data_IF_130572726174
#
_entry.id   IF_130572726174
#
_cell.length_a   1.000
_cell.length_b   1.000
_cell.length_c   1.000
_cell.angle_alpha   90.00
_cell.angle_beta   90.00
_cell.angle_gamma   90.00
#
_symmetry.space_group_name_H-M   'P 1'
#
loop_
_entity.id
_entity.type
_entity.pdbx_description
1 polymer ?
#
# COMPACT_ATOMS: atom_id res chain seq x y z
N UNK A 1 -57.42 -39.84 -12.66
CA UNK A 1 -56.63 -38.62 -12.37
C UNK A 1 -55.48 -39.67 -11.51
N UNK A 2 -54.29 -39.79 -11.44
CA UNK A 2 -53.03 -39.84 -10.77
C UNK A 2 -51.70 -40.12 -11.46
N UNK A 3 -51.00 -39.28 -12.05
CA UNK A 3 -49.41 -39.78 -12.83
C UNK A 3 -48.84 -39.69 -11.06
N UNK A 4 -48.38 -40.05 -10.49
CA UNK A 4 -47.66 -40.42 -9.74
C UNK A 4 -46.51 -40.21 -10.16
N UNK A 5 -45.54 -38.76 -10.27
CA UNK A 5 -44.23 -38.25 -10.47
C UNK A 5 -43.88 -38.96 -9.77
N UNK A 6 -42.48 -40.48 -10.45
CA UNK A 6 -42.11 -40.89 -9.11
C UNK A 6 -40.55 -40.33 -8.38
N UNK A 7 -40.87 -40.58 -7.35
CA UNK A 7 -40.14 -40.14 -5.97
C UNK A 7 -38.14 -41.04 -6.46
N UNK A 8 -37.74 -40.22 -7.47
CA UNK A 8 -36.30 -40.13 -7.48
C UNK A 8 -35.42 -39.86 -6.38
N UNK A 9 -35.48 -40.82 -5.31
CA UNK A 9 -34.43 -41.16 -4.26
C UNK A 9 -32.67 -40.92 -4.46
N UNK A 10 -32.27 -39.69 -4.31
CA UNK A 10 -30.89 -39.69 -4.04
C UNK A 10 -30.29 -40.79 -4.02
N UNK A 11 -29.56 -41.40 -5.40
CA UNK A 11 -28.45 -42.42 -5.47
C UNK A 11 -27.07 -42.48 -4.65
N UNK A 12 -26.64 -43.11 -3.83
CA UNK A 12 -25.42 -43.33 -2.85
C UNK A 12 -24.14 -42.82 -3.88
N UNK A 13 -24.36 -43.17 -5.35
CA UNK A 13 -23.18 -42.87 -6.50
C UNK A 13 -23.11 -41.37 -6.59
N UNK A 14 -24.37 -40.71 -6.33
CA UNK A 14 -24.53 -39.44 -6.92
C UNK A 14 -24.14 -38.44 -5.76
N UNK A 15 -24.55 -38.83 -4.93
CA UNK A 15 -23.38 -38.61 -3.63
C UNK A 15 -21.90 -38.42 -3.34
N UNK A 16 -21.36 -39.81 -3.65
CA UNK A 16 -19.95 -39.66 -3.89
C UNK A 16 -19.54 -39.17 -4.91
N UNK A 17 -20.26 -39.02 -6.11
CA UNK A 17 -19.10 -38.27 -7.32
C UNK A 17 -19.82 -36.68 -6.66
N UNK A 18 -20.69 -36.14 -6.12
CA UNK A 18 -20.73 -34.61 -5.71
C UNK A 18 -20.02 -34.38 -4.48
N UNK A 19 -19.35 -35.19 -3.56
CA UNK A 19 -18.35 -35.06 -2.95
C UNK A 19 -17.02 -35.04 -3.73
N UNK A 20 -16.64 -35.68 -4.47
CA UNK A 20 -15.35 -35.39 -5.16
C UNK A 20 -15.51 -34.49 -5.91
N UNK A 21 -16.33 -33.93 -6.34
CA UNK A 21 -16.20 -32.52 -7.55
C UNK A 21 -16.46 -31.75 -6.15
N UNK A 22 -16.85 -31.05 -5.13
CA UNK A 22 -16.79 -30.40 -4.13
C UNK A 22 -15.70 -30.82 -3.43
N UNK A 23 -14.28 -31.83 -3.22
CA UNK A 23 -13.15 -32.13 -2.93
C UNK A 23 -12.43 -31.67 -3.92
N UNK A 24 -12.33 -31.25 -5.19
CA UNK A 24 -11.60 -30.69 -6.29
C UNK A 24 -11.87 -29.28 -6.09
N UNK A 25 -13.09 -28.63 -5.87
CA UNK A 25 -12.99 -27.07 -5.92
C UNK A 25 -12.72 -26.60 -5.01
N UNK A 26 -13.18 -27.09 -3.54
CA UNK A 26 -12.92 -26.51 -2.18
C UNK A 26 -10.90 -26.45 -1.84
N UNK A 27 -10.21 -27.55 -2.83
CA UNK A 27 -8.71 -27.67 -3.08
C UNK A 27 -8.52 -26.45 -3.49
N UNK A 28 -8.93 -26.44 -4.71
CA UNK A 28 -8.61 -25.36 -5.68
C UNK A 28 -8.93 -23.77 -5.43
N UNK A 29 -10.29 -23.81 -4.63
CA UNK A 29 -11.10 -22.49 -4.44
C UNK A 29 -10.15 -21.81 -3.53
N UNK A 30 -9.56 -22.32 -2.15
CA UNK A 30 -8.97 -21.82 -1.20
C UNK A 30 -7.60 -21.01 -1.79
N UNK A 31 -6.49 -21.65 -2.75
CA UNK A 31 -5.39 -20.75 -3.00
C UNK A 31 -5.63 -19.67 -3.80
N UNK A 32 -6.50 -20.00 -4.33
CA UNK A 32 -7.37 -18.74 -5.30
C UNK A 32 -7.64 -17.26 -4.52
N UNK A 33 -8.28 -17.61 -3.39
CA UNK A 33 -8.85 -16.92 -2.43
C UNK A 33 -7.68 -16.47 -1.64
N UNK A 34 -6.61 -16.36 -1.09
CA UNK A 34 -5.40 -15.86 -0.22
C UNK A 34 -5.29 -15.20 -1.06
N UNK A 35 -4.57 -15.52 -2.88
CA UNK A 35 -4.12 -14.21 -3.73
C UNK A 35 -4.70 -12.78 -3.89
N UNK A 36 -5.75 -13.02 -3.75
CA UNK A 36 -7.16 -12.17 -4.26
C UNK A 36 -6.87 -10.85 -3.02
N UNK A 37 -6.99 -11.57 -1.69
CA UNK A 37 -7.06 -11.13 -0.60
C UNK A 37 -5.54 -10.55 -0.29
N UNK A 38 -4.75 -10.84 -1.08
CA UNK A 38 -3.07 -10.06 -1.09
C UNK A 38 -3.22 -9.23 -1.64
N UNK A 39 -3.50 -9.09 -3.01
CA UNK A 39 -4.04 -7.79 -3.61
C UNK A 39 -4.74 -6.90 -3.50
N UNK A 40 -5.67 -6.95 -2.89
CA UNK A 40 -6.75 -6.43 -2.08
C UNK A 40 -6.06 -5.04 -1.13
N UNK A 41 -5.49 -5.91 -0.36
CA UNK A 41 -4.33 -5.59 0.78
C UNK A 41 -3.75 -4.34 0.17
N UNK A 42 -3.02 -4.98 -0.60
CA UNK A 42 -2.03 -3.80 -1.32
C UNK A 42 -2.30 -2.63 -2.44
N UNK A 43 -3.38 -2.94 -2.74
CA UNK A 43 -4.72 -1.37 -3.33
C UNK A 43 -5.07 -0.54 -2.04
N UNK A 44 -5.49 -1.22 -0.86
CA UNK A 44 -5.94 -0.54 -0.25
C UNK A 44 -4.92 0.06 0.68
N UNK A 45 -3.82 -1.03 1.17
CA UNK A 45 -2.47 0.36 1.46
C UNK A 45 -2.03 1.43 0.59
N UNK A 46 -2.23 0.99 -1.04
CA UNK A 46 -1.67 2.27 -1.60
C UNK A 46 -2.80 3.55 -1.63
N UNK A 47 -4.25 3.38 -1.16
CA UNK A 47 -5.35 4.49 -1.01
C UNK A 47 -4.61 4.85 0.12
N UNK A 48 -4.28 4.15 1.50
CA UNK A 48 -4.05 4.61 2.71
C UNK A 48 -2.75 5.70 2.42
N UNK A 49 -1.85 5.13 1.31
CA UNK A 49 -0.62 5.96 1.25
C UNK A 49 -0.93 7.48 0.95
N UNK A 50 -1.74 7.61 0.04
CA UNK A 50 -2.09 8.67 -0.64
C UNK A 50 -3.08 9.87 0.24
N UNK A 51 -3.66 9.02 0.87
CA UNK A 51 -4.60 9.78 1.91
C UNK A 51 -3.62 10.45 3.17
N UNK A 52 -2.79 9.34 3.28
CA UNK A 52 -1.65 10.35 4.17
C UNK A 52 -0.78 11.35 3.43
N UNK A 53 -0.86 10.91 2.24
CA UNK A 53 0.01 12.23 1.59
C UNK A 53 -1.15 13.27 1.39
N UNK A 54 -2.21 13.31 1.38
CA UNK A 54 -3.08 14.59 1.35
C UNK A 54 -2.82 15.48 2.46
N UNK A 55 -3.07 14.65 3.49
CA UNK A 55 -2.68 15.35 4.50
C UNK A 55 -1.54 15.66 4.78
N UNK A 56 -0.82 15.19 4.85
CA UNK A 56 1.05 16.11 4.51
C UNK A 56 1.02 17.07 3.56
N UNK A 57 0.75 16.99 2.58
CA UNK A 57 0.20 18.01 1.50
C UNK A 57 -0.51 19.18 2.21
N UNK A 58 -1.72 19.20 2.75
CA UNK A 58 -2.23 19.82 3.48
C UNK A 58 -1.94 20.96 4.23
N UNK A 59 -0.76 20.03 5.14
CA UNK A 59 -0.04 20.69 5.93
C UNK A 59 0.99 21.43 5.16
N UNK A 60 2.05 20.99 4.54
CA UNK A 60 2.44 22.31 3.58
C UNK A 60 1.70 23.20 2.94
N UNK A 61 0.42 23.20 2.70
CA UNK A 61 -0.42 24.30 2.10
C UNK A 61 -0.50 25.54 3.35
N UNK A 62 -0.55 24.65 4.30
CA UNK A 62 -0.72 25.92 5.37
C UNK A 62 0.30 26.39 5.84
N UNK A 63 1.26 25.74 6.27
CA UNK A 63 2.71 26.27 6.85
C UNK A 63 3.66 26.70 5.83
N UNK A 64 3.65 26.36 4.68
CA UNK A 64 4.09 26.64 3.93
C UNK A 64 6.20 25.94 3.78
N UNK A 65 6.26 24.78 4.74
CA UNK A 65 7.29 24.06 5.32
C UNK A 65 6.91 22.91 5.04
N UNK A 66 8.52 22.13 4.11
CA UNK A 66 8.03 20.45 4.39
C UNK A 66 8.02 20.25 6.10
N UNK A 67 6.66 19.28 6.36
CA UNK A 67 6.38 18.64 7.67
C UNK A 67 8.20 17.94 8.33
N UNK A 68 8.44 18.60 9.26
CA UNK A 68 9.76 18.15 10.10
C UNK A 68 9.53 16.42 10.40
N UNK A 69 10.47 15.86 10.40
CA UNK A 69 10.20 14.12 10.80
C UNK A 69 10.42 13.79 12.29
N UNK A 70 10.74 14.79 12.87
CA UNK A 70 11.09 14.62 14.45
C UNK A 70 10.23 14.64 15.11
N UNK A 71 8.55 15.87 14.46
CA UNK A 71 7.26 15.81 15.13
C UNK A 71 6.32 14.92 15.28
N UNK A 72 7.07 13.30 14.76
CA UNK A 72 5.93 12.52 14.63
C UNK A 72 4.55 12.85 13.69
N UNK A 73 5.02 13.29 12.87
CA UNK A 73 3.83 13.42 11.77
C UNK A 73 2.94 12.15 11.39
N UNK A 74 2.83 11.44 10.96
CA UNK A 74 2.74 10.00 11.65
C UNK A 74 1.93 10.06 12.67
N UNK A 75 1.03 11.12 13.77
CA UNK A 75 0.48 11.30 14.64
C UNK A 75 -0.58 12.19 13.96
N UNK A 76 -0.13 13.31 13.75
CA UNK A 76 -1.55 13.91 12.81
C UNK A 76 -2.18 13.19 11.35
N UNK A 77 -1.57 12.25 10.89
CA UNK A 77 -1.92 11.52 9.86
C UNK A 77 -2.10 9.94 10.30
N UNK A 78 -2.33 9.68 11.49
CA UNK A 78 -2.08 8.36 11.96
C UNK A 78 -2.75 7.24 11.18
N UNK A 79 -2.40 6.79 10.18
CA UNK A 79 -2.78 5.39 8.94
C UNK A 79 -2.03 4.15 9.17
N UNK A 80 -2.65 3.05 9.23
CA UNK A 80 -2.53 1.92 9.65
C UNK A 80 -2.36 1.50 7.98
N UNK A 81 -1.30 0.66 7.57
CA UNK A 81 -1.73 -0.26 6.41
C UNK A 81 -2.63 -1.08 6.24
N UNK A 82 -2.83 -2.20 5.20
CA UNK A 82 -3.62 -3.04 5.05
C UNK A 82 -3.19 -4.30 6.01
N UNK A 83 -2.42 -4.57 6.75
CA UNK A 83 -1.60 -5.58 7.15
C UNK A 83 -1.36 -4.86 9.04
N UNK A 84 -1.89 -3.82 9.45
CA UNK A 84 -1.90 -2.99 10.45
C UNK A 84 -0.34 -2.42 10.79
N UNK A 85 0.20 -1.99 10.35
CA UNK A 85 1.39 -1.52 10.56
C UNK A 85 1.49 0.09 10.20
N UNK A 86 2.12 0.92 11.05
CA UNK A 86 2.16 2.15 10.88
C UNK A 86 2.62 2.84 9.40
N UNK A 87 2.49 3.64 9.13
CA UNK A 87 2.94 4.15 7.73
C UNK A 87 4.20 5.11 8.47
N UNK A 88 5.81 4.85 7.93
CA UNK A 88 6.29 5.49 8.03
C UNK A 88 6.21 6.84 7.21
N UNK A 89 7.06 8.00 7.93
CA UNK A 89 7.38 9.04 7.13
C UNK A 89 8.83 9.61 6.79
N UNK A 90 9.54 9.74 5.79
CA UNK A 90 11.04 9.91 5.62
C UNK A 90 11.08 11.06 5.29
N UNK A 91 11.94 12.07 5.20
CA UNK A 91 11.91 13.57 4.10
C UNK A 91 13.47 13.92 4.03
N UNK A 92 13.74 14.54 3.19
CA UNK A 92 15.43 14.93 3.16
C UNK A 92 15.31 16.58 3.21
N UNK A 93 14.02 17.40 3.09
CA UNK A 93 14.06 18.93 3.39
C UNK A 93 13.01 19.29 4.66
N UNK A 94 13.32 18.36 6.00
CA UNK A 94 13.12 18.70 7.02
C UNK A 94 12.76 19.96 7.53
N UNK A 95 12.03 20.81 7.96
CA UNK A 95 11.50 21.79 8.18
C UNK A 95 11.89 23.23 7.41
N UNK A 96 12.30 22.53 5.74
CA UNK A 96 12.49 23.57 5.17
C UNK A 96 11.49 24.20 4.46
N UNK A 97 11.48 25.68 4.09
CA UNK A 97 10.46 26.22 3.26
C UNK A 97 10.59 25.73 1.41
N UNK A 98 9.14 25.72 1.35
CA UNK A 98 9.11 24.88 -0.15
C UNK A 98 9.10 25.61 -1.15
N UNK A 99 8.85 27.34 -1.10
CA UNK A 99 9.30 28.10 -1.92
C UNK A 99 10.94 28.43 -2.01
N UNK A 100 11.59 27.95 -1.14
CA UNK A 100 12.86 27.93 -0.91
C UNK A 100 13.91 26.73 -1.71
N UNK A 101 15.06 26.28 -2.74
CA UNK A 101 15.92 25.55 -2.72
C UNK A 101 15.28 24.23 -1.70
N UNK A 102 14.52 23.49 -1.93
CA UNK A 102 15.09 22.64 -1.33
C UNK A 102 15.49 21.68 -1.23
N UNK A 103 16.39 20.71 -0.41
CA UNK A 103 17.06 19.61 -0.19
C UNK A 103 16.48 18.13 -0.93
N UNK A 104 16.66 17.81 -2.01
CA UNK A 104 16.46 16.42 -2.73
C UNK A 104 17.06 15.29 -2.41
N UNK A 105 16.41 14.11 -3.15
CA UNK A 105 17.16 12.78 -2.95
C UNK A 105 17.08 12.12 -4.43
N UNK A 106 17.63 11.36 -4.65
CA UNK A 106 17.35 10.47 -5.57
C UNK A 106 16.03 9.21 -5.20
N UNK A 107 14.91 8.68 -5.62
CA UNK A 107 14.44 7.49 -5.21
C UNK A 107 14.50 6.76 -6.64
N UNK A 108 14.73 5.06 -6.12
CA UNK A 108 15.61 4.12 -6.85
C UNK A 108 14.81 3.15 -6.16
N UNK A 109 13.58 2.77 -7.18
CA UNK A 109 12.66 1.64 -7.36
C UNK A 109 12.79 0.35 -8.56
N UNK A 110 11.88 -0.17 -8.32
CA UNK A 110 11.58 -1.49 -9.37
C UNK A 110 11.24 -0.88 -10.38
N UNK A 111 10.36 -0.03 -10.55
CA UNK A 111 10.17 1.34 -11.79
C UNK A 111 11.06 2.10 -12.32
N UNK A 112 12.18 2.49 -11.59
CA UNK A 112 13.21 3.25 -12.35
C UNK A 112 13.52 4.07 -11.03
N UNK A 113 14.62 4.90 -11.47
CA UNK A 113 15.20 6.04 -11.05
C UNK A 113 14.04 7.52 -10.81
N UNK A 114 13.68 7.80 -9.84
CA UNK A 114 13.12 9.28 -9.59
C UNK A 114 13.92 10.52 -9.04
N UNK A 115 14.05 11.61 -10.14
CA UNK A 115 14.99 12.83 -9.34
C UNK A 115 14.09 13.66 -8.31
N UNK A 116 14.98 14.02 -7.37
CA UNK A 116 13.82 15.38 -6.88
C UNK A 116 12.91 14.95 -6.14
N UNK A 117 13.30 14.26 -5.20
CA UNK A 117 12.36 13.32 -4.48
C UNK A 117 12.89 14.03 -2.93
N UNK A 118 11.50 14.39 -2.21
CA UNK A 118 11.61 15.77 -1.10
C UNK A 118 11.13 14.95 0.20
N UNK A 119 9.94 13.74 -0.09
CA UNK A 119 9.76 12.98 0.98
C UNK A 119 9.09 11.52 0.55
N UNK A 120 9.28 10.43 1.20
CA UNK A 120 8.71 9.46 0.77
C UNK A 120 7.49 9.00 2.33
N UNK A 121 6.32 7.96 1.66
CA UNK A 121 5.64 7.80 2.84
C UNK A 121 5.61 6.20 2.47
N UNK A 122 6.34 5.34 3.44
CA UNK A 122 5.91 4.19 3.38
C UNK A 122 5.29 3.14 4.37
N UNK A 123 4.44 1.62 3.73
CA UNK A 123 4.17 1.05 4.46
C UNK A 123 5.10 -0.09 4.74
N UNK A 124 5.56 -0.94 5.55
CA UNK A 124 6.27 -1.92 5.57
C UNK A 124 5.82 -3.50 5.05
N UNK A 125 4.90 -3.44 4.40
CA UNK A 125 4.25 -4.75 3.27
C UNK A 125 3.11 -5.71 4.49
N UNK A 126 3.39 -6.91 3.86
CA UNK A 126 3.03 -8.50 4.40
C UNK A 126 3.95 -8.74 5.90
N UNK A 127 5.11 -8.52 5.43
CA UNK A 127 6.40 -9.08 6.89
C UNK A 127 6.24 -7.89 7.75
N UNK A 128 5.63 -6.83 7.88
CA UNK A 128 6.10 -5.98 8.81
C UNK A 128 7.53 -5.19 8.89
N UNK A 129 8.23 -5.31 8.26
CA UNK A 129 9.64 -5.39 7.93
C UNK A 129 10.21 -4.26 7.35
N UNK A 130 11.03 -3.81 7.51
CA UNK A 130 11.66 -2.00 6.96
C UNK A 130 12.94 -2.79 5.56
N UNK A 131 12.57 -3.05 4.25
CA UNK A 131 13.66 -3.94 3.79
C UNK A 131 14.02 -2.60 2.30
N UNK A 132 13.47 -1.38 2.81
CA UNK A 132 14.26 -0.01 2.39
C UNK A 132 15.72 0.59 3.13
N UNK A 133 16.02 0.66 2.49
CA UNK A 133 17.75 1.56 2.45
C UNK A 133 17.60 3.17 2.58
N UNK A 134 18.06 3.76 3.67
CA UNK A 134 18.34 5.24 2.81
C UNK A 134 20.09 5.72 3.31
N UNK A 135 20.21 6.68 2.04
CA UNK A 135 21.91 7.04 2.23
C UNK A 135 21.37 8.42 2.34
N UNK A 136 22.74 9.54 2.01
CA UNK A 136 22.69 10.30 2.33
C UNK A 136 22.02 10.58 0.89
N UNK A 137 22.57 10.24 -0.49
CA UNK A 137 22.15 10.33 -1.99
C UNK A 137 20.80 9.95 -2.16
N UNK A 138 20.54 8.92 -1.72
CA UNK A 138 19.63 8.35 -2.21
C UNK A 138 18.42 7.66 -1.25
N UNK A 139 17.38 7.01 -1.36
CA UNK A 139 16.04 6.50 -1.06
C UNK A 139 16.25 5.03 -2.10
N UNK A 140 16.35 3.80 -1.35
CA UNK A 140 16.51 2.74 -2.56
C UNK A 140 15.63 1.43 -1.73
N UNK A 141 14.20 1.16 -2.51
CA UNK A 141 12.86 0.81 -2.87
C UNK A 141 13.18 -0.68 -3.25
N UNK A 142 14.38 -0.94 -4.10
CA UNK A 142 14.12 -2.13 -4.80
C UNK A 142 13.99 -4.01 -4.40
N UNK A 143 14.41 -3.71 -3.34
CA UNK A 143 13.94 -4.97 -2.77
C UNK A 143 12.71 -4.76 -1.41
N UNK A 144 12.60 -6.21 -1.16
CA UNK A 144 11.11 -6.30 -0.10
C UNK A 144 9.60 -6.11 -0.97
N UNK A 145 8.91 -6.19 -0.11
CA UNK A 145 7.26 -5.95 0.01
C UNK A 145 6.36 -4.73 0.17
N UNK A 146 7.93 -3.56 0.99
CA UNK A 146 8.01 -2.18 1.04
C UNK A 146 6.98 -1.77 -0.10
N UNK A 147 5.60 -0.86 0.25
CA UNK A 147 4.96 0.25 -0.77
C UNK A 147 5.85 1.48 -0.21
N UNK A 148 5.81 1.87 -1.33
CA UNK A 148 6.06 3.52 -1.42
C UNK A 148 5.32 4.46 -1.72
N UNK A 149 5.27 5.42 -1.64
CA UNK A 149 4.89 6.68 -2.60
C UNK A 149 5.60 7.79 -2.03
N UNK A 150 5.85 8.49 -3.17
CA UNK A 150 7.00 10.10 -2.93
C UNK A 150 6.47 10.71 -3.46
N UNK A 151 7.21 12.43 -2.77
CA UNK A 151 6.83 13.24 -3.51
C UNK A 151 7.91 13.99 -3.98
N UNK A 152 7.78 14.53 -4.92
CA UNK A 152 9.23 15.84 -5.59
C UNK A 152 8.70 17.34 -5.00
N UNK A 153 9.99 17.52 -5.19
CA UNK A 153 10.29 19.23 -5.41
C UNK A 153 9.30 20.16 -6.20
N UNK A 154 8.97 19.49 -6.86
CA UNK A 154 8.39 19.62 -8.78
C UNK A 154 6.98 19.84 -8.07
N UNK A 155 6.41 18.56 -7.54
CA UNK A 155 5.15 18.30 -7.26
C UNK A 155 4.63 19.48 -6.45
N UNK A 156 5.32 19.56 -5.07
CA UNK A 156 5.36 20.65 -4.13
C UNK A 156 5.15 22.35 -4.43
N UNK A 157 6.13 22.71 -5.19
CA UNK A 157 5.86 24.00 -5.68
C UNK A 157 4.62 24.51 -6.52
N UNK A 158 4.20 23.51 -7.82
CA UNK A 158 3.29 23.21 -8.45
C UNK A 158 1.93 23.00 -7.71
N UNK A 159 1.47 22.69 -6.63
CA UNK A 159 0.48 22.90 -5.75
C UNK A 159 0.26 24.05 -4.68
N UNK A 160 1.18 24.73 -4.84
CA UNK A 160 1.29 26.53 -4.33
C UNK A 160 1.67 27.79 -5.08
N UNK A 161 1.12 27.49 -6.33
CA UNK A 161 1.36 28.46 -6.96
C UNK A 161 -0.31 28.47 -7.60
#
# INVERSE_FOLDING_TARGET
MDRRLGDKGFTLLEIVLVMVVFGLIFGMGISVWMGILESRKVGVTRSILHTAENCLVNYVLQSHTVPPAAEGYTRWCLVKDAWGNRVKFENVADGEPVHARMSTKELRDREGVHPGVVMVLVSMGPDGRQDYSITEEYFDFRKGDDIHLYVTASELNLMLL
#
